data_IF_229041881794
#
_entry.id   IF_229041881794
#
_cell.length_a   1.000
_cell.length_b   1.000
_cell.length_c   1.000
_cell.angle_alpha   90.00
_cell.angle_beta   90.00
_cell.angle_gamma   90.00
#
_symmetry.space_group_name_H-M   'P 1'
#
loop_
_entity.id
_entity.type
_entity.pdbx_description
1 polymer ?
#
# COMPACT_ATOMS: atom_id res chain seq x y z
N UNK A 1 24.88 20.92 12.81
CA UNK A 1 24.18 20.88 14.49
C UNK A 1 23.22 20.06 13.94
N UNK A 2 22.94 18.31 14.82
CA UNK A 2 22.12 17.83 14.71
C UNK A 2 20.74 18.22 16.04
N UNK A 3 20.13 17.46 15.32
CA UNK A 3 19.14 17.57 16.40
C UNK A 3 18.57 16.64 17.15
N UNK A 4 18.20 16.07 18.38
CA UNK A 4 17.77 14.74 18.56
C UNK A 4 16.21 14.56 18.03
N UNK A 5 15.88 13.13 18.18
CA UNK A 5 14.57 12.91 18.29
C UNK A 5 13.54 13.82 19.54
N UNK A 6 12.70 14.13 19.27
CA UNK A 6 11.56 14.88 20.16
C UNK A 6 12.70 16.57 20.99
N UNK A 7 13.28 16.90 20.51
CA UNK A 7 13.66 18.31 20.06
C UNK A 7 12.91 19.43 19.44
N UNK A 8 13.14 20.44 20.22
CA UNK A 8 12.86 21.51 19.48
C UNK A 8 13.49 22.52 19.03
N UNK A 9 13.28 22.44 17.75
CA UNK A 9 14.43 23.28 16.93
C UNK A 9 13.63 24.30 15.94
N UNK A 10 14.49 25.23 15.90
CA UNK A 10 14.11 26.55 14.99
C UNK A 10 14.73 26.24 13.92
N UNK A 11 13.08 26.05 12.47
CA UNK A 11 14.35 26.02 10.97
C UNK A 11 14.09 27.26 10.93
N UNK A 12 15.36 27.47 9.52
CA UNK A 12 14.80 28.74 8.92
C UNK A 12 14.63 28.00 7.11
N UNK A 13 13.36 28.23 6.72
CA UNK A 13 12.66 27.80 5.69
C UNK A 13 12.66 28.97 4.77
N UNK A 14 13.35 28.65 3.29
CA UNK A 14 13.54 29.47 1.63
C UNK A 14 12.14 29.02 1.01
N UNK A 15 11.61 30.04 1.08
CA UNK A 15 10.72 29.35 -0.53
C UNK A 15 9.37 29.79 0.15
N UNK A 16 9.31 29.76 1.31
CA UNK A 16 7.91 29.59 2.58
C UNK A 16 7.44 31.65 2.47
N UNK A 17 6.37 31.80 2.43
CA UNK A 17 5.62 33.14 3.15
C UNK A 17 5.37 32.67 4.68
N UNK A 18 5.73 33.57 5.78
CA UNK A 18 5.01 33.25 6.92
C UNK A 18 3.81 33.40 6.83
N UNK A 19 2.63 34.10 5.95
CA UNK A 19 1.36 33.82 6.36
C UNK A 19 1.25 32.31 5.82
N UNK A 20 2.05 31.75 5.43
CA UNK A 20 1.51 30.60 4.97
C UNK A 20 1.90 29.58 5.85
N UNK A 21 2.57 29.93 6.99
CA UNK A 21 2.61 28.71 8.44
C UNK A 21 1.69 28.71 9.18
N UNK A 22 1.13 27.57 9.30
CA UNK A 22 -0.10 27.57 10.78
C UNK A 22 0.83 26.55 11.53
N UNK A 23 0.27 26.47 12.70
CA UNK A 23 0.18 25.92 13.78
C UNK A 23 -0.59 24.16 13.35
N UNK A 24 0.72 23.47 13.69
CA UNK A 24 -0.08 22.00 13.50
C UNK A 24 0.17 21.69 12.17
N UNK A 25 1.05 22.20 11.20
CA UNK A 25 1.93 21.47 9.73
C UNK A 25 2.93 20.69 10.28
N UNK A 26 2.84 19.93 9.29
CA UNK A 26 3.75 18.49 9.95
C UNK A 26 4.92 18.90 8.08
N UNK A 27 6.45 19.54 8.57
CA UNK A 27 7.24 19.62 7.68
C UNK A 27 8.30 17.74 7.44
N UNK A 28 7.80 17.48 6.31
CA UNK A 28 8.56 16.14 5.88
C UNK A 28 8.96 16.28 4.51
N UNK A 29 9.63 15.13 4.07
CA UNK A 29 10.09 15.02 2.91
C UNK A 29 9.40 14.81 1.60
N UNK A 30 9.02 15.01 0.77
CA UNK A 30 8.12 14.90 -0.41
C UNK A 30 8.02 13.31 -0.51
N UNK A 31 6.45 12.93 -0.33
CA UNK A 31 5.81 11.56 -0.46
C UNK A 31 6.19 10.63 0.33
N UNK A 32 6.87 11.43 2.22
CA UNK A 32 6.60 10.77 2.69
C UNK A 32 5.32 10.37 3.43
N UNK A 33 4.34 11.23 3.63
CA UNK A 33 3.36 11.25 4.42
C UNK A 33 2.39 11.67 3.09
N UNK A 34 1.16 10.89 3.15
CA UNK A 34 -0.02 11.19 2.38
C UNK A 34 -0.84 12.21 3.63
N UNK A 35 -1.78 13.08 3.04
CA UNK A 35 -3.08 13.21 3.99
C UNK A 35 -4.51 12.52 3.58
N UNK A 36 -5.35 11.76 4.79
CA UNK A 36 -6.33 11.20 4.63
C UNK A 36 -7.59 11.77 5.49
N UNK A 37 -8.41 11.87 4.50
CA UNK A 37 -10.11 12.43 5.50
C UNK A 37 -10.40 11.26 6.59
N UNK A 38 -9.94 10.26 6.12
CA UNK A 38 -10.76 9.13 7.26
C UNK A 38 -9.24 8.51 7.94
N UNK A 39 -9.30 8.15 9.18
CA UNK A 39 -8.56 7.65 9.68
C UNK A 39 -9.08 6.50 10.96
N UNK A 40 -8.12 5.25 10.96
CA UNK A 40 -8.34 4.05 12.03
C UNK A 40 -7.71 4.42 13.19
N UNK A 41 -8.37 3.87 14.30
CA UNK A 41 -7.88 4.58 15.83
C UNK A 41 -8.08 3.27 17.27
N UNK A 42 -7.59 3.69 18.07
CA UNK A 42 -7.79 2.87 18.96
C UNK A 42 -8.32 4.15 20.23
N UNK A 43 -9.27 3.63 20.68
CA UNK A 43 -9.53 4.82 21.37
C UNK A 43 -9.78 4.22 23.00
N UNK A 44 -9.19 4.79 24.41
CA UNK A 44 -10.01 4.54 25.41
C UNK A 44 -10.56 5.72 25.95
N UNK A 45 -11.97 5.63 26.51
CA UNK A 45 -13.12 6.16 26.74
C UNK A 45 -14.29 5.64 27.39
N UNK A 46 -14.64 6.22 28.29
CA UNK A 46 -16.32 6.15 28.86
C UNK A 46 -17.28 7.06 28.40
N UNK A 47 -18.40 6.30 27.54
CA UNK A 47 -19.31 6.54 26.86
C UNK A 47 -19.06 7.20 25.76
N UNK A 48 -18.45 6.65 24.73
CA UNK A 48 -17.83 6.75 23.68
C UNK A 48 -19.71 6.78 22.74
N UNK A 49 -20.11 7.74 21.83
CA UNK A 49 -21.11 7.67 21.20
C UNK A 49 -20.77 7.93 19.76
N UNK A 50 -21.70 6.91 19.12
CA UNK A 50 -21.25 6.64 17.48
C UNK A 50 -21.90 7.71 16.84
N UNK A 51 -20.94 8.48 15.58
CA UNK A 51 -21.66 9.63 15.03
C UNK A 51 -21.45 11.09 16.20
N UNK A 52 -20.90 10.45 17.17
CA UNK A 52 -20.73 11.74 17.70
C UNK A 52 -19.73 12.75 17.47
N UNK A 53 -19.80 14.17 17.53
CA UNK A 53 -18.93 14.94 17.20
C UNK A 53 -18.01 15.53 18.25
N UNK A 54 -16.76 15.16 17.77
CA UNK A 54 -15.40 15.69 18.87
C UNK A 54 -14.58 16.44 18.06
N UNK A 55 -13.67 17.48 19.24
CA UNK A 55 -12.61 18.03 18.99
C UNK A 55 -10.95 16.81 18.86
N UNK A 56 -10.89 16.09 17.61
CA UNK A 56 -9.56 15.35 17.70
C UNK A 56 -8.29 16.14 18.07
N UNK A 57 -8.12 15.99 18.74
CA UNK A 57 -6.15 16.72 19.00
C UNK A 57 -5.14 16.22 19.16
N UNK A 58 -4.09 16.80 18.28
CA UNK A 58 -3.37 15.79 17.93
C UNK A 58 -1.86 16.98 17.73
N UNK A 59 -0.68 16.59 18.63
CA UNK A 59 0.73 17.48 18.51
C UNK A 59 0.26 18.93 18.92
N UNK A 60 0.07 19.71 18.12
CA UNK A 60 -0.39 21.18 18.16
C UNK A 60 -1.51 21.62 17.42
N UNK A 61 -2.76 20.42 16.55
CA UNK A 61 -3.80 20.35 16.11
C UNK A 61 -4.87 20.07 16.97
N UNK A 62 -5.98 20.87 16.70
CA UNK A 62 -7.22 20.33 16.80
C UNK A 62 -8.00 20.90 15.87
N UNK A 63 -9.06 19.53 15.59
CA UNK A 63 -9.76 19.67 14.12
C UNK A 63 -11.04 19.02 14.65
N UNK A 64 -12.29 19.12 14.22
CA UNK A 64 -13.46 18.63 14.32
C UNK A 64 -13.46 17.00 13.36
N UNK A 65 -14.19 15.89 14.30
CA UNK A 65 -14.16 14.81 13.96
C UNK A 65 -14.96 14.12 14.28
N UNK A 66 -15.82 13.54 13.42
CA UNK A 66 -16.95 12.31 13.15
C UNK A 66 -16.27 10.61 13.55
N UNK A 67 -17.00 10.71 15.16
CA UNK A 67 -16.46 9.22 15.19
C UNK A 67 -17.41 7.88 14.57
N UNK A 68 -17.01 7.37 14.28
CA UNK A 68 -17.41 5.94 13.74
C UNK A 68 -17.31 4.58 14.55
N UNK A 69 -17.90 4.30 15.64
CA UNK A 69 -17.12 2.94 16.35
C UNK A 69 -17.88 1.70 15.47
N UNK A 70 -16.50 1.01 15.17
CA UNK A 70 -16.24 -0.16 14.56
C UNK A 70 -16.45 -1.41 15.52
N UNK A 71 -15.64 -1.36 16.40
CA UNK A 71 -15.66 -2.64 17.77
C UNK A 71 -16.10 -1.84 18.88
N UNK A 72 -16.67 -2.45 20.13
CA UNK A 72 -16.13 -2.16 21.24
C UNK A 72 -15.51 -3.05 22.28
N UNK A 73 -14.66 -3.00 23.34
CA UNK A 73 -14.72 -3.94 24.10
C UNK A 73 -14.35 -2.95 25.42
N UNK A 74 -15.50 -3.15 26.15
CA UNK A 74 -15.42 -2.29 27.55
C UNK A 74 -14.95 -0.75 27.29
N UNK A 75 -14.26 -0.26 28.07
CA UNK A 75 -14.09 1.31 27.63
C UNK A 75 -12.76 1.33 26.62
N UNK A 76 -12.57 0.40 25.88
CA UNK A 76 -11.54 0.34 24.71
C UNK A 76 -12.48 0.29 23.09
N UNK A 77 -12.42 1.39 22.30
CA UNK A 77 -13.33 1.23 21.09
C UNK A 77 -12.32 1.14 20.10
N UNK A 78 -12.63 0.13 18.59
CA UNK A 78 -11.82 0.49 17.68
C UNK A 78 -12.98 1.14 16.58
N UNK A 79 -12.53 2.87 16.09
CA UNK A 79 -13.49 3.22 15.84
C UNK A 79 -12.78 3.95 14.25
N UNK A 80 -13.07 4.97 13.58
CA UNK A 80 -12.79 5.28 12.15
C UNK A 80 -13.50 6.58 12.68
N UNK A 81 -12.03 8.15 12.31
CA UNK A 81 -12.55 9.22 12.42
C UNK A 81 -13.13 9.64 11.03
N UNK A 82 -13.73 10.81 10.93
CA UNK A 82 -13.88 11.17 9.98
C UNK A 82 -13.64 12.63 9.78
N UNK A 83 -12.93 13.07 9.02
CA UNK A 83 -11.97 14.96 9.05
C UNK A 83 -13.10 15.52 7.81
N UNK A 84 -13.00 17.20 7.91
CA UNK A 84 -13.43 17.92 6.83
C UNK A 84 -11.97 17.96 6.13
N UNK A 85 -11.14 18.26 6.81
CA UNK A 85 -9.73 18.21 5.83
C UNK A 85 -8.78 17.42 5.97
N UNK A 86 -8.04 17.00 4.81
CA UNK A 86 -6.63 16.33 5.34
C UNK A 86 -6.27 15.90 6.25
N UNK A 87 -5.61 15.26 7.04
CA UNK A 87 -4.99 14.71 8.47
C UNK A 87 -3.66 13.90 7.50
N UNK A 88 -2.63 14.48 8.14
CA UNK A 88 -1.04 13.95 7.97
C UNK A 88 -0.57 13.35 9.65
N UNK A 89 -1.49 12.17 9.44
CA UNK A 89 -0.87 10.84 10.56
C UNK A 89 -0.08 10.24 10.37
N UNK A 90 0.36 9.58 11.41
CA UNK A 90 1.42 7.99 11.06
C UNK A 90 0.81 7.55 12.55
N UNK A 91 1.44 5.89 12.40
CA UNK A 91 0.69 4.90 13.14
C UNK A 91 1.41 5.48 14.35
N UNK A 92 0.66 4.55 15.46
CA UNK A 92 0.74 4.88 16.66
C UNK A 92 1.07 6.35 17.24
N UNK A 93 0.21 7.47 16.28
CA UNK A 93 0.53 8.61 16.91
C UNK A 93 -0.84 8.57 18.13
N UNK A 94 -0.45 9.67 19.06
CA UNK A 94 -1.34 9.73 20.40
C UNK A 94 -2.15 11.06 20.34
N UNK A 95 -3.17 10.98 20.80
CA UNK A 95 -4.09 11.95 20.35
C UNK A 95 -5.12 12.09 21.74
N UNK A 96 -5.95 12.88 21.85
CA UNK A 96 -6.92 13.48 23.05
C UNK A 96 -8.20 13.72 22.47
N UNK A 97 -9.34 13.22 22.71
CA UNK A 97 -11.12 13.67 22.46
C UNK A 97 -11.48 14.59 23.01
N UNK A 98 -12.00 15.84 22.85
CA UNK A 98 -12.14 16.74 23.54
C UNK A 98 -14.35 16.84 23.13
N UNK A 99 -14.49 17.07 23.89
CA UNK A 99 -16.32 17.33 23.72
C UNK A 99 -16.84 18.60 24.99
N UNK A 100 -17.73 19.08 24.58
CA UNK A 100 -18.43 19.92 25.14
C UNK A 100 -16.98 20.75 26.57
N UNK A 101 -16.21 20.58 26.16
CA UNK A 101 -14.99 21.67 26.60
C UNK A 101 -14.51 20.51 27.47
N UNK A 102 -14.65 19.58 27.94
CA UNK A 102 -14.19 18.17 28.59
C UNK A 102 -13.47 17.37 27.90
N UNK A 103 -12.24 16.52 28.37
CA UNK A 103 -11.38 15.79 27.73
C UNK A 103 -12.44 14.35 27.94
N UNK A 104 -12.73 13.78 27.00
CA UNK A 104 -14.18 12.57 27.30
C UNK A 104 -13.22 11.54 27.00
N UNK A 105 -11.70 11.24 26.22
CA UNK A 105 -10.82 9.75 26.29
C UNK A 105 -9.69 10.64 25.57
N UNK A 106 -9.00 9.10 24.92
CA UNK A 106 -7.86 9.54 24.52
C UNK A 106 -7.70 7.91 23.46
N UNK A 107 -6.14 7.86 22.70
CA UNK A 107 -5.73 6.93 22.04
C UNK A 107 -4.08 6.87 21.00
N UNK A 108 -4.39 5.88 20.26
CA UNK A 108 -3.76 6.52 19.47
C UNK A 108 -4.45 5.43 17.99
N UNK A 109 -3.61 6.26 16.57
CA UNK A 109 -3.55 5.86 15.14
C UNK A 109 -3.09 4.81 15.15
N UNK A 110 -3.91 3.80 14.74
CA UNK A 110 -3.42 2.59 13.82
C UNK A 110 -3.43 2.28 12.64
N UNK A 111 -4.47 3.06 12.00
CA UNK A 111 -4.31 3.10 10.57
C UNK A 111 -4.19 4.85 9.86
N UNK A 112 -3.40 4.84 9.71
CA UNK A 112 -3.54 6.76 9.57
C UNK A 112 -3.64 6.62 7.73
N UNK A 113 -4.40 5.80 7.06
CA UNK A 113 -4.17 5.68 5.78
C UNK A 113 -5.93 5.22 5.00
N UNK A 114 -6.61 5.29 4.44
CA UNK A 114 -7.63 4.75 3.62
C UNK A 114 -7.47 3.35 3.25
N UNK A 115 -7.90 2.18 4.39
CA UNK A 115 -7.31 1.09 3.62
C UNK A 115 -8.94 0.19 3.39
N UNK A 116 -9.39 -0.04 1.87
CA UNK A 116 -10.40 -0.83 1.96
C UNK A 116 -11.19 -2.30 1.83
N UNK A 117 -10.55 -2.21 3.87
CA UNK A 117 -11.25 -3.68 4.21
C UNK A 117 -12.99 -3.74 4.64
N UNK A 118 -13.17 -4.96 4.34
CA UNK A 118 -14.42 -5.32 4.99
C UNK A 118 -14.47 -4.84 6.20
N UNK A 119 -15.71 -4.66 7.42
CA UNK A 119 -15.82 -4.20 8.51
C UNK A 119 -14.84 -5.21 9.53
N UNK A 120 -15.37 -7.15 9.18
CA UNK A 120 -14.71 -7.77 10.52
C UNK A 120 -13.11 -8.23 9.44
N UNK A 121 -12.71 -8.05 8.71
CA UNK A 121 -11.14 -7.54 8.19
C UNK A 121 -10.61 -6.42 8.50
N UNK A 122 -10.85 -5.09 8.38
CA UNK A 122 -10.63 -4.16 9.40
C UNK A 122 -10.30 -4.46 10.59
N UNK A 123 -11.23 -4.90 11.50
CA UNK A 123 -11.04 -5.39 12.97
C UNK A 123 -10.02 -6.29 13.14
N UNK A 124 -9.84 -7.28 12.55
CA UNK A 124 -8.82 -8.02 12.69
C UNK A 124 -7.47 -7.31 12.35
N UNK A 125 -7.68 -6.26 11.40
CA UNK A 125 -6.08 -5.71 11.20
C UNK A 125 -5.88 -4.58 11.94
N UNK A 126 -6.87 -3.64 12.89
CA UNK A 126 -6.25 -3.20 13.45
C UNK A 126 -5.99 -4.07 14.84
N UNK A 127 -6.79 -5.02 15.30
CA UNK A 127 -6.20 -5.98 16.06
C UNK A 127 -4.70 -6.21 15.94
N UNK A 128 -4.22 -6.88 15.16
CA UNK A 128 -3.32 -7.18 14.72
C UNK A 128 -1.89 -5.86 14.95
N UNK A 129 -2.41 -4.93 14.50
CA UNK A 129 -1.50 -3.12 14.57
C UNK A 129 -1.74 -2.95 16.04
N UNK A 130 -2.87 -2.63 16.96
CA UNK A 130 -2.52 -2.85 18.48
C UNK A 130 -1.56 -3.79 18.93
N UNK A 131 -1.29 -4.42 18.65
CA UNK A 131 -0.06 -5.62 19.35
C UNK A 131 1.11 -5.78 18.45
N UNK A 132 1.32 -4.76 17.49
CA UNK A 132 2.31 -4.74 16.54
C UNK A 132 2.43 -5.73 16.14
N UNK A 133 2.00 -7.13 15.46
CA UNK A 133 1.77 -8.29 15.09
C UNK A 133 1.43 -7.69 13.23
N UNK A 134 3.00 -7.04 12.86
CA UNK A 134 2.91 -6.40 11.44
C UNK A 134 2.70 -7.70 10.53
N UNK A 135 3.09 -9.11 11.07
CA UNK A 135 2.92 -10.24 10.26
C UNK A 135 1.52 -10.71 10.27
N UNK A 136 0.68 -10.58 10.90
CA UNK A 136 -0.12 -10.92 10.60
C UNK A 136 -1.50 -9.71 10.08
N UNK A 137 -0.80 -8.57 10.45
CA UNK A 137 -1.82 -7.27 9.75
C UNK A 137 -0.75 -7.46 8.26
N UNK A 138 -0.01 -7.85 7.56
CA UNK A 138 0.16 -7.99 6.21
C UNK A 138 -0.16 -8.97 5.60
N UNK A 139 -0.52 -10.53 6.18
CA UNK A 139 -1.74 -11.58 6.07
C UNK A 139 -2.81 -11.20 5.90
N UNK A 140 -3.50 -10.12 6.46
CA UNK A 140 -4.84 -9.85 6.22
C UNK A 140 -4.76 -8.71 4.81
N UNK A 141 -3.88 -7.86 5.01
CA UNK A 141 -3.96 -7.08 3.97
C UNK A 141 -3.31 -8.29 2.32
N UNK A 142 -2.59 -8.88 2.15
CA UNK A 142 -2.40 -9.94 1.56
C UNK A 142 -3.94 -10.47 0.80
N UNK A 143 -4.67 -10.92 1.99
CA UNK A 143 -5.94 -11.73 1.34
C UNK A 143 -6.94 -10.97 0.79
N UNK A 144 -6.94 -9.89 1.26
CA UNK A 144 -7.46 -8.40 0.88
C UNK A 144 -7.48 -7.93 -0.05
N UNK A 145 -6.19 -8.12 -0.76
CA UNK A 145 -5.72 -7.26 -1.97
C UNK A 145 -4.91 -8.21 -3.37
N UNK A 146 -5.86 -9.10 -3.91
CA UNK A 146 -5.92 -9.66 -4.43
C UNK A 146 -4.02 -9.46 -5.71
N UNK A 147 -4.50 -7.60 -5.98
CA UNK A 147 -3.71 -7.51 -7.03
C UNK A 147 -2.39 -7.15 -6.51
N UNK A 148 -2.50 -7.27 -5.21
CA UNK A 148 -1.21 -6.88 -3.98
C UNK A 148 -1.35 -5.50 -3.52
N UNK A 149 -0.31 -5.30 -2.48
CA UNK A 149 -0.53 -4.06 -1.79
C UNK A 149 1.29 -3.23 -1.67
N UNK A 150 1.22 -2.19 -1.73
CA UNK A 150 2.57 -1.36 -1.70
C UNK A 150 2.82 -0.94 -0.26
N UNK A 151 4.47 -1.15 0.24
CA UNK A 151 4.54 -0.90 1.41
C UNK A 151 5.81 0.48 1.09
N UNK A 152 5.52 1.34 0.22
CA UNK A 152 6.38 3.00 0.32
C UNK A 152 6.02 3.77 1.04
N UNK A 153 4.51 3.74 1.63
CA UNK A 153 3.95 4.29 3.11
C UNK A 153 4.21 3.53 4.57
N UNK A 154 5.21 2.66 4.29
CA UNK A 154 5.47 1.91 5.61
C UNK A 154 5.85 2.39 6.85
N UNK A 155 6.64 3.59 6.51
CA UNK A 155 7.03 4.73 8.02
C UNK A 155 5.88 5.25 8.28
N UNK A 156 4.88 5.77 7.75
CA UNK A 156 3.54 6.61 7.83
C UNK A 156 2.66 5.25 8.58
N UNK A 157 2.45 4.42 7.79
CA UNK A 157 1.36 3.29 7.51
C UNK A 157 1.43 2.07 9.18
N UNK A 158 2.93 1.93 9.07
CA UNK A 158 3.10 1.08 10.28
C UNK A 158 4.54 1.44 11.67
N UNK A 159 5.16 2.73 11.07
CA UNK A 159 6.07 3.08 11.51
C UNK A 159 7.26 2.16 11.24
N UNK A 160 7.35 1.38 10.53
CA UNK A 160 8.48 0.56 9.61
C UNK A 160 9.43 1.78 8.86
N UNK A 161 11.14 1.59 8.61
CA UNK A 161 11.52 1.93 7.25
C UNK A 161 11.03 0.15 6.35
N UNK A 162 11.42 1.02 5.27
CA UNK A 162 11.07 0.28 3.90
C UNK A 162 11.90 -1.31 4.11
N UNK A 163 13.09 -1.47 4.81
CA UNK A 163 14.00 -2.40 5.09
C UNK A 163 13.28 -3.16 5.97
N UNK A 164 12.61 -2.91 7.08
CA UNK A 164 12.06 -3.34 7.86
C UNK A 164 10.63 -4.30 7.89
N UNK A 165 9.88 -2.76 6.34
CA UNK A 165 8.69 -3.85 6.22
C UNK A 165 9.09 -4.96 5.20
N UNK A 166 10.28 -4.73 4.47
CA UNK A 166 10.42 -5.88 3.45
C UNK A 166 10.78 -7.04 4.43
N UNK A 167 11.55 -7.15 5.68
CA UNK A 167 11.85 -8.04 6.40
C UNK A 167 10.37 -8.73 7.17
N UNK A 168 9.80 -8.08 7.44
CA UNK A 168 8.20 -8.45 7.57
C UNK A 168 7.50 -9.32 7.02
N UNK A 169 7.59 -8.60 5.58
CA UNK A 169 6.92 -9.05 4.20
C UNK A 169 7.46 -10.53 4.08
N UNK A 170 9.02 -10.79 4.08
CA UNK A 170 9.41 -12.02 3.77
C UNK A 170 8.93 -13.02 4.62
N UNK A 171 8.59 -12.95 5.76
CA UNK A 171 7.97 -13.94 6.86
C UNK A 171 6.37 -14.41 6.64
N UNK A 172 5.90 -13.58 5.95
CA UNK A 172 4.32 -13.86 5.49
C UNK A 172 4.52 -14.53 4.54
N UNK A 173 3.79 -16.33 5.15
CA UNK A 173 3.24 -17.14 4.34
C UNK A 173 3.06 -16.79 2.62
N UNK A 174 3.49 -17.70 1.76
CA UNK A 174 2.82 -17.56 0.42
C UNK A 174 3.19 -15.93 -0.44
N UNK A 175 3.83 -15.26 -0.03
CA UNK A 175 4.29 -14.47 -0.79
C UNK A 175 5.16 -14.16 -1.85
N UNK A 176 4.92 -13.26 -2.57
CA UNK A 176 6.35 -12.27 -3.69
C UNK A 176 6.27 -11.28 -3.25
N UNK A 177 7.66 -10.82 -2.63
CA UNK A 177 8.19 -9.33 -2.16
C UNK A 177 8.67 -8.69 -3.45
N UNK A 178 8.22 -7.83 -3.46
CA UNK A 178 9.35 -7.12 -4.77
C UNK A 178 9.67 -5.76 -3.99
N UNK A 179 11.06 -5.93 -3.86
CA UNK A 179 11.60 -4.99 -2.77
C UNK A 179 12.13 -4.06 -4.07
N UNK A 180 11.89 -4.26 -5.18
CA UNK A 180 12.51 -2.79 -5.61
C UNK A 180 11.54 -1.97 -5.77
N UNK A 181 10.49 -2.84 -6.38
CA UNK A 181 8.74 -1.87 -6.47
C UNK A 181 7.95 -1.33 -4.84
N UNK A 182 8.66 -2.16 -3.75
CA UNK A 182 8.23 -2.14 -2.81
C UNK A 182 6.65 -2.50 -2.74
N UNK A 183 6.51 -3.52 -3.40
CA UNK A 183 4.90 -4.04 -3.33
C UNK A 183 5.21 -6.00 -2.74
N UNK A 184 3.81 -5.96 -2.37
CA UNK A 184 3.99 -7.89 -1.70
C UNK A 184 2.86 -8.32 -2.40
N UNK A 185 2.88 -8.88 -3.38
CA UNK A 185 1.61 -10.19 -3.78
C UNK A 185 1.71 -11.60 -3.11
N UNK A 186 0.03 -11.97 -3.19
CA UNK A 186 0.22 -13.14 -2.76
C UNK A 186 0.58 -14.59 -4.18
N UNK A 187 1.46 -15.38 -3.77
CA UNK A 187 1.99 -16.39 -5.22
C UNK A 187 0.69 -16.60 -6.38
N UNK A 188 -0.48 -16.73 -5.83
CA UNK A 188 -1.72 -16.91 -6.87
C UNK A 188 -1.75 -15.58 -7.91
N UNK A 189 -1.04 -14.49 -7.34
CA UNK A 189 -0.39 -13.48 -8.79
C UNK A 189 -0.05 -13.95 -9.59
N UNK A 190 1.13 -14.92 -9.84
CA UNK A 190 1.91 -15.29 -9.91
C UNK A 190 1.28 -16.16 -11.37
N UNK A 191 0.12 -17.50 -10.49
CA UNK A 191 -0.47 -18.35 -11.48
C UNK A 191 -1.55 -17.49 -12.30
N UNK A 192 -1.94 -16.12 -12.06
CA UNK A 192 -2.95 -15.28 -13.19
C UNK A 192 -1.92 -14.63 -13.69
N UNK A 193 -0.82 -14.39 -13.84
CA UNK A 193 0.17 -13.64 -15.04
C UNK A 193 0.23 -14.82 -15.81
N UNK A 194 1.00 -16.03 -15.45
CA UNK A 194 0.77 -17.54 -15.78
C UNK A 194 -0.32 -17.70 -16.88
N UNK A 195 -1.27 -18.01 -16.40
CA UNK A 195 -2.97 -17.96 -17.25
C UNK A 195 -2.85 -16.95 -18.25
N UNK A 196 -2.74 -15.50 -18.22
CA UNK A 196 -2.67 -14.50 -18.91
C UNK A 196 -1.73 -14.93 -20.69
N UNK A 197 -0.51 -15.26 -19.84
CA UNK A 197 0.34 -15.57 -20.85
C UNK A 197 0.09 -17.03 -21.52
N UNK A 198 -0.29 -18.40 -21.18
CA UNK A 198 -1.21 -19.86 -21.67
C UNK A 198 -1.83 -18.87 -22.84
N UNK A 199 -3.37 -17.58 -22.53
CA UNK A 199 -3.79 -17.60 -23.24
C UNK A 199 -3.60 -16.74 -24.32
N UNK A 200 -2.48 -15.96 -24.36
CA UNK A 200 -2.20 -15.03 -25.42
C UNK A 200 -1.08 -16.50 -26.12
N UNK A 201 -0.77 -17.21 -25.62
CA UNK A 201 -0.05 -17.88 -26.63
C UNK A 201 -0.80 -18.99 -27.38
N UNK A 202 -2.05 -19.34 -26.61
CA UNK A 202 -3.55 -19.83 -27.22
C UNK A 202 -3.72 -19.26 -28.44
N UNK A 203 -4.09 -18.22 -28.29
CA UNK A 203 -4.62 -16.60 -29.39
C UNK A 203 -3.82 -16.62 -30.25
N UNK A 204 -2.42 -16.61 -29.82
CA UNK A 204 -1.64 -16.37 -31.48
C UNK A 204 -0.21 -17.34 -30.89
N UNK A 205 0.19 -18.01 -31.44
CA UNK A 205 1.33 -19.10 -31.58
C UNK A 205 2.61 -18.36 -31.37
N UNK A 206 2.10 -16.95 -32.17
CA UNK A 206 3.59 -16.11 -32.33
C UNK A 206 3.68 -14.83 -31.42
N UNK A 207 2.98 -15.11 -30.36
CA UNK A 207 3.01 -13.83 -29.88
C UNK A 207 4.38 -13.66 -28.80
N UNK A 208 5.25 -12.72 -28.92
CA UNK A 208 5.78 -11.71 -28.36
C UNK A 208 5.78 -11.03 -27.16
N UNK A 209 6.63 -11.57 -26.09
CA UNK A 209 6.24 -10.65 -24.76
C UNK A 209 7.61 -10.77 -23.74
N UNK A 210 7.34 -10.03 -23.38
CA UNK A 210 8.29 -9.83 -21.76
C UNK A 210 7.66 -9.25 -20.51
N UNK A 211 8.66 -9.40 -19.83
CA UNK A 211 8.48 -8.52 -18.43
C UNK A 211 7.71 -7.13 -18.29
N UNK A 212 8.28 -6.09 -19.73
CA UNK A 212 7.66 -5.25 -19.31
C UNK A 212 6.41 -5.06 -19.99
N UNK A 213 6.21 -5.55 -21.31
CA UNK A 213 5.02 -5.96 -22.44
C UNK A 213 3.58 -6.26 -21.22
N UNK A 214 4.06 -7.40 -20.51
CA UNK A 214 3.14 -7.65 -19.29
C UNK A 214 2.90 -6.86 -18.23
N UNK A 215 3.65 -6.30 -17.96
CA UNK A 215 3.22 -5.00 -16.98
C UNK A 215 2.77 -3.87 -17.73
N UNK A 216 2.53 -3.45 -18.83
CA UNK A 216 1.82 -2.65 -19.10
C UNK A 216 0.74 -2.78 -19.31
N UNK A 217 0.21 -4.00 -19.98
CA UNK A 217 -0.98 -4.30 -19.68
C UNK A 217 -1.79 -5.33 -18.64
N UNK A 218 -1.14 -5.52 -17.84
CA UNK A 218 -1.20 -6.01 -16.55
C UNK A 218 -1.02 -4.66 -15.18
N UNK A 219 -1.52 -3.51 -15.01
CA UNK A 219 -1.07 -2.21 -14.54
C UNK A 219 -0.96 -2.42 -12.97
N UNK A 220 -1.63 -3.77 -12.58
CA UNK A 220 -1.56 -4.45 -10.90
C UNK A 220 0.31 -5.19 -10.68
N UNK A 221 0.60 -5.40 -12.13
CA UNK A 221 1.74 -5.98 -11.89
C UNK A 221 3.11 -5.60 -12.07
N UNK A 222 3.79 -5.67 -11.06
CA UNK A 222 5.15 -5.24 -11.52
C UNK A 222 5.82 -6.01 -12.11
N UNK A 223 7.20 -5.27 -12.99
CA UNK A 223 7.89 -6.35 -14.27
C UNK A 223 8.60 -7.18 -13.43
N UNK A 224 9.02 -7.29 -12.63
CA UNK A 224 9.73 -8.49 -11.16
C UNK A 224 8.50 -9.65 -11.08
N UNK A 225 7.58 -9.22 -10.66
CA UNK A 225 6.48 -10.02 -10.21
C UNK A 225 5.80 -10.72 -11.83
N UNK A 226 5.91 -10.02 -13.33
CA UNK A 226 5.93 -10.98 -14.56
C UNK A 226 7.20 -11.64 -14.81
N UNK A 227 8.62 -10.61 -14.25
CA UNK A 227 9.82 -12.20 -15.05
C UNK A 227 9.38 -13.10 -13.93
N UNK A 228 9.48 -13.20 -12.35
CA UNK A 228 9.10 -14.68 -11.53
C UNK A 228 8.04 -15.47 -12.75
N UNK A 229 7.13 -15.49 -12.90
CA UNK A 229 6.33 -16.03 -13.68
C UNK A 229 6.56 -16.42 -14.93
N UNK A 230 7.15 -15.59 -16.09
CA UNK A 230 7.72 -15.90 -17.29
C UNK A 230 8.77 -17.18 -16.83
N UNK A 231 10.08 -17.02 -15.98
CA UNK A 231 11.11 -17.70 -15.89
C UNK A 231 10.25 -19.31 -15.15
N UNK A 232 8.91 -18.97 -14.72
CA UNK A 232 8.40 -20.30 -14.05
C UNK A 232 7.86 -20.71 -15.33
N UNK A 233 7.22 -20.67 -16.20
CA UNK A 233 6.96 -20.96 -17.53
C UNK A 233 8.20 -22.06 -18.37
N UNK A 234 9.10 -21.17 -18.89
CA UNK A 234 10.50 -21.15 -19.20
C UNK A 234 10.79 -22.43 -18.63
N UNK A 235 11.03 -22.86 -16.74
CA UNK A 235 11.86 -23.92 -16.30
C UNK A 235 10.49 -25.05 -16.73
N UNK A 236 9.48 -24.83 -17.16
CA UNK A 236 8.17 -26.10 -17.78
C UNK A 236 8.15 -26.13 -19.03
N UNK A 237 9.19 -25.60 -20.31
CA UNK A 237 9.63 -25.80 -20.83
C UNK A 237 8.47 -25.56 -22.42
N UNK A 238 7.53 -24.60 -21.59
CA UNK A 238 5.91 -23.74 -21.68
C UNK A 238 6.55 -22.25 -23.33
N UNK A 239 7.45 -21.97 -22.63
CA UNK A 239 8.02 -20.53 -23.45
C UNK A 239 9.86 -20.81 -23.55
N UNK A 240 9.69 -19.99 -24.32
CA UNK A 240 11.53 -19.56 -24.42
C UNK A 240 12.02 -18.50 -24.58
N UNK A 241 13.08 -18.24 -23.95
CA UNK A 241 13.99 -17.04 -24.45
C UNK A 241 14.50 -16.48 -25.52
N UNK A 242 14.28 -15.30 -26.11
CA UNK A 242 15.44 -15.18 -27.46
C UNK A 242 15.51 -13.76 -26.83
N UNK A 243 16.63 -12.98 -27.17
CA UNK A 243 17.12 -11.79 -26.77
C UNK A 243 16.11 -11.03 -26.26
N UNK A 244 15.88 -11.13 -25.08
CA UNK A 244 15.57 -10.90 -23.95
C UNK A 244 13.71 -10.38 -24.14
N UNK A 245 12.89 -11.26 -25.15
CA UNK A 245 12.13 -11.56 -24.86
C UNK A 245 11.47 -13.02 -25.08
N UNK A 246 10.54 -13.01 -25.03
CA UNK A 246 10.04 -14.15 -24.53
C UNK A 246 9.00 -15.32 -25.73
N UNK A 247 8.92 -16.36 -26.51
CA UNK A 247 7.55 -16.84 -27.24
C UNK A 247 7.48 -18.08 -26.80
N UNK A 248 6.43 -18.86 -27.55
CA UNK A 248 5.99 -20.66 -27.03
C UNK A 248 7.40 -21.32 -27.92
N UNK A 249 7.76 -22.27 -26.84
CA UNK A 249 8.65 -22.81 -27.19
C UNK A 249 8.47 -23.91 -28.64
N UNK A 250 9.59 -23.62 -29.61
CA UNK A 250 9.72 -23.69 -30.66
C UNK A 250 9.20 -22.90 -31.90
N UNK A 251 8.87 -21.88 -31.85
CA UNK A 251 8.64 -21.05 -32.79
C UNK A 251 9.91 -19.95 -32.68
N UNK A 252 10.04 -19.86 -34.58
CA UNK A 252 11.11 -19.30 -34.67
C UNK A 252 10.83 -17.67 -35.54
N UNK A 253 11.17 -16.72 -34.64
CA UNK A 253 11.15 -15.42 -34.80
C UNK A 253 11.67 -15.09 -36.11
N UNK A 254 12.47 -15.30 -36.63
CA UNK A 254 13.16 -15.10 -38.17
C UNK A 254 11.82 -15.40 -38.93
N UNK A 255 10.98 -16.18 -38.87
CA UNK A 255 9.94 -16.94 -39.67
C UNK A 255 9.22 -15.67 -39.61
N UNK A 256 9.12 -14.61 -38.70
CA UNK A 256 7.89 -13.92 -38.24
C UNK A 256 8.34 -12.80 -39.46
N UNK A 257 9.60 -12.34 -39.24
CA UNK A 257 9.94 -10.71 -40.00
C UNK A 257 10.09 -11.25 -41.68
N UNK A 258 10.09 -12.50 -41.92
CA UNK A 258 9.73 -12.98 -43.36
C UNK A 258 8.35 -12.72 -43.69
N UNK A 259 7.60 -13.30 -43.15
CA UNK A 259 6.23 -13.20 -43.03
C UNK A 259 5.56 -11.54 -43.28
N UNK A 260 6.36 -10.80 -42.02
CA UNK A 260 5.80 -8.99 -42.26
C UNK A 260 6.29 -8.54 -43.75
N UNK A 261 7.68 -8.67 -43.47
CA UNK A 261 8.02 -8.42 -44.74
C UNK A 261 7.54 -8.95 -46.11
N UNK A 262 6.60 -10.23 -46.15
CA UNK A 262 5.93 -11.02 -47.68
C UNK A 262 4.63 -10.06 -47.61
N UNK A 263 4.30 -9.62 -46.31
CA UNK A 263 2.72 -8.81 -45.82
C UNK A 263 2.85 -7.07 -46.04
N UNK A 264 4.08 -6.87 -46.33
CA UNK A 264 4.16 -5.51 -46.80
C UNK A 264 4.65 -5.28 -47.97
N UNK A 265 5.60 -6.16 -48.57
CA UNK A 265 5.12 -6.45 -50.23
C UNK A 265 4.20 -6.42 -50.93
N UNK A 266 3.45 -7.11 -50.11
CA UNK A 266 1.49 -7.28 -50.93
C UNK A 266 1.12 -6.00 -50.86
N UNK A 267 1.39 -5.09 -50.14
CA UNK A 267 0.74 -3.94 -49.53
C UNK A 267 1.01 -2.70 -50.91
N UNK A 268 2.40 -2.72 -51.25
CA UNK A 268 3.37 -1.76 -51.78
C UNK A 268 3.17 -1.85 -52.96
#
# INVERSE_FOLDING_TARGET
ICAGVSSRVALNLTGIELSELKKGQLLSKKGFFRGFREVDAVVTARNLIHSQSVTFCVGAKNVPAKVLILSQKDDSYFVAFKFQSDMFLKFDETFVLISDARVIGGGRVLNPVLEPLKKAGKILFLAALLKHDFIGAFSILKEAHKNGFGIISSYQRFGLSHEEAVNVAKKVSNVFVDEKALNIYDLSAVERIKSVVKFMIEKNEFAVFSAQSISLKLAWASQNLAQKALDELESINLISKNDGVYTKKGVDISKLKVRLEEKIYEIL
#
